data_IF_318193434143
#
_entry.id   IF_318193434143
#
_cell.length_a   1.000
_cell.length_b   1.000
_cell.length_c   1.000
_cell.angle_alpha   90.00
_cell.angle_beta   90.00
_cell.angle_gamma   90.00
#
_symmetry.space_group_name_H-M   'P 1'
#
loop_
_entity.id
_entity.type
_entity.pdbx_description
1 polymer ?
#
# COMPACT_ATOMS: atom_id res chain seq x y z
N UNK A 1 17.86 -35.80 -15.22
CA UNK A 1 18.22 -34.62 -14.38
C UNK A 1 19.04 -34.82 -13.77
N UNK A 2 19.16 -33.47 -12.90
CA UNK A 2 20.13 -33.14 -11.47
C UNK A 2 19.25 -33.46 -10.34
N UNK A 3 19.55 -34.52 -9.49
CA UNK A 3 18.34 -34.69 -8.28
C UNK A 3 18.24 -33.78 -7.92
N UNK A 4 16.57 -34.03 -7.23
CA UNK A 4 15.66 -33.43 -6.24
C UNK A 4 16.31 -32.63 -4.78
N UNK A 5 16.66 -31.57 -4.47
CA UNK A 5 17.66 -31.11 -3.21
C UNK A 5 16.32 -30.86 -2.00
N UNK A 6 16.00 -31.37 -1.32
CA UNK A 6 15.81 -30.91 0.16
C UNK A 6 16.38 -30.30 1.14
N UNK A 7 15.69 -29.30 1.25
CA UNK A 7 16.00 -28.30 2.61
C UNK A 7 15.38 -27.85 3.18
N UNK A 8 15.71 -27.71 4.83
CA UNK A 8 14.86 -27.36 5.52
C UNK A 8 14.76 -25.92 6.06
N UNK A 9 14.25 -25.10 6.87
CA UNK A 9 14.35 -23.56 7.00
C UNK A 9 13.91 -23.19 8.57
N UNK A 10 14.41 -22.93 9.59
CA UNK A 10 13.67 -22.40 10.42
C UNK A 10 12.49 -21.44 10.42
N UNK A 11 12.52 -20.64 9.67
CA UNK A 11 11.82 -19.61 8.96
C UNK A 11 12.04 -19.46 7.74
N UNK A 12 10.48 -19.03 7.53
CA UNK A 12 10.12 -18.77 6.25
C UNK A 12 10.71 -17.74 5.20
N UNK A 13 11.85 -16.50 6.10
CA UNK A 13 12.36 -15.47 5.59
C UNK A 13 13.45 -16.13 5.30
N UNK A 14 14.61 -17.18 5.81
CA UNK A 14 15.36 -17.92 5.36
C UNK A 14 15.33 -18.69 4.33
N UNK A 15 14.22 -19.14 4.13
CA UNK A 15 13.78 -19.98 2.65
C UNK A 15 13.48 -18.93 1.58
N UNK A 16 12.73 -17.80 1.79
CA UNK A 16 12.88 -17.36 0.68
C UNK A 16 13.77 -16.47 0.22
N UNK A 17 15.03 -16.14 1.13
CA UNK A 17 16.26 -15.72 0.66
C UNK A 17 17.00 -16.76 0.21
N UNK A 18 17.13 -18.00 0.68
CA UNK A 18 17.72 -18.93 0.13
C UNK A 18 17.40 -19.53 -1.38
N UNK A 19 16.37 -19.34 -1.30
CA UNK A 19 15.64 -19.41 -2.57
C UNK A 19 16.45 -18.77 -3.86
N UNK A 20 16.33 -16.96 -3.63
CA UNK A 20 16.81 -16.12 -4.49
C UNK A 20 18.19 -16.51 -4.67
N UNK A 21 18.68 -16.22 -3.51
CA UNK A 21 20.43 -17.09 -3.65
C UNK A 21 20.33 -17.77 -4.42
N UNK A 22 20.03 -19.07 -4.46
CA UNK A 22 20.02 -20.25 -5.42
C UNK A 22 19.71 -19.85 -7.46
N UNK A 23 19.08 -18.91 -7.32
CA UNK A 23 17.92 -18.56 -8.61
C UNK A 23 19.66 -17.49 -8.81
N UNK A 24 19.96 -16.76 -8.43
CA UNK A 24 21.26 -15.69 -8.85
C UNK A 24 22.23 -16.50 -8.98
N UNK A 25 22.50 -17.56 -8.10
CA UNK A 25 23.43 -18.80 -8.15
C UNK A 25 23.90 -19.37 -9.20
N UNK A 26 22.29 -20.16 -9.57
CA UNK A 26 22.31 -20.61 -10.92
C UNK A 26 22.00 -19.93 -11.65
N UNK A 27 21.81 -19.17 -12.30
CA UNK A 27 21.61 -18.17 -13.39
C UNK A 27 23.14 -17.63 -13.94
N UNK A 28 24.15 -17.44 -12.77
CA UNK A 28 25.18 -17.09 -13.49
C UNK A 28 26.08 -18.44 -13.80
N UNK A 29 26.24 -19.49 -13.13
CA UNK A 29 26.48 -20.99 -13.20
C UNK A 29 26.36 -21.64 -14.37
N UNK A 30 24.80 -21.26 -14.95
CA UNK A 30 24.39 -21.83 -16.31
C UNK A 30 23.97 -21.24 -17.53
N UNK A 31 24.51 -19.26 -17.46
CA UNK A 31 24.39 -18.56 -18.20
C UNK A 31 22.25 -18.60 -18.82
N UNK A 32 21.87 -18.54 -17.33
CA UNK A 32 20.01 -18.92 -17.50
C UNK A 32 19.75 -17.62 -17.83
N UNK A 33 18.47 -17.09 -18.14
CA UNK A 33 17.40 -16.14 -17.61
C UNK A 33 16.88 -16.45 -16.97
N UNK A 34 16.43 -15.51 -15.64
CA UNK A 34 15.11 -15.25 -14.78
C UNK A 34 13.78 -15.85 -15.32
N UNK A 35 13.35 -15.69 -16.17
CA UNK A 35 12.55 -16.73 -17.26
C UNK A 35 12.46 -17.95 -17.23
N UNK A 36 13.61 -18.32 -17.13
CA UNK A 36 13.73 -19.96 -16.70
C UNK A 36 13.45 -20.80 -15.52
N UNK A 37 13.58 -19.75 -14.71
CA UNK A 37 12.85 -19.99 -13.12
C UNK A 37 11.98 -20.22 -12.74
N UNK A 38 11.08 -20.95 -11.66
CA UNK A 38 10.22 -20.91 -11.33
C UNK A 38 9.87 -21.19 -9.95
N UNK A 39 9.20 -20.67 -9.18
CA UNK A 39 8.91 -21.26 -7.78
C UNK A 39 7.68 -21.18 -7.04
N UNK A 40 7.21 -22.43 -6.93
CA UNK A 40 6.11 -23.01 -6.53
C UNK A 40 5.54 -22.47 -5.45
N UNK A 41 4.37 -22.61 -5.01
CA UNK A 41 4.16 -22.54 -3.55
C UNK A 41 2.99 -22.95 -3.17
N UNK A 42 2.17 -23.10 -2.25
CA UNK A 42 0.94 -23.67 -2.09
C UNK A 42 -0.16 -22.82 -1.60
N UNK A 43 0.17 -21.27 -0.91
CA UNK A 43 -0.79 -20.70 -0.77
C UNK A 43 0.05 -19.46 -0.65
N UNK A 44 -0.89 -18.53 -1.02
CA UNK A 44 -1.05 -17.00 -1.15
C UNK A 44 -0.09 -16.24 -0.09
N UNK A 45 -0.03 -16.56 1.25
CA UNK A 45 0.77 -15.88 1.79
C UNK A 45 2.36 -15.77 1.69
N UNK A 46 2.48 -16.97 1.17
CA UNK A 46 4.17 -17.61 1.03
C UNK A 46 4.79 -16.55 -0.22
N UNK A 47 3.39 -16.14 -1.33
CA UNK A 47 4.13 -15.42 -2.31
C UNK A 47 5.00 -13.92 -1.43
N UNK A 48 4.21 -13.80 -0.65
CA UNK A 48 4.56 -12.17 -0.48
C UNK A 48 5.78 -12.15 0.45
N UNK A 49 7.14 -13.14 0.47
CA UNK A 49 8.10 -13.03 1.26
C UNK A 49 9.10 -12.96 -0.02
N UNK A 50 8.88 -14.19 -0.93
CA UNK A 50 9.11 -14.21 -2.21
C UNK A 50 9.04 -13.00 -3.12
N UNK A 51 7.88 -12.53 -2.47
CA UNK A 51 7.50 -10.84 -3.88
C UNK A 51 8.87 -9.73 -3.07
N UNK A 52 8.67 -9.33 -1.96
CA UNK A 52 9.44 -9.23 -1.20
C UNK A 52 11.20 -9.19 -1.33
N UNK A 53 11.30 -10.38 -1.28
CA UNK A 53 12.74 -10.78 -1.81
C UNK A 53 13.41 -10.19 -3.21
N UNK A 54 12.31 -10.63 -4.11
CA UNK A 54 12.63 -10.12 -5.47
C UNK A 54 12.70 -8.70 -5.71
N UNK A 55 12.01 -8.00 -4.94
CA UNK A 55 11.70 -6.21 -4.34
C UNK A 55 13.47 -6.05 -4.43
N UNK A 56 13.38 -6.39 -2.99
CA UNK A 56 14.57 -6.53 -2.37
C UNK A 56 16.26 -5.95 -3.29
N UNK A 57 16.01 -7.85 -4.20
CA UNK A 57 17.14 -7.89 -5.07
C UNK A 57 17.28 -7.31 -6.36
N UNK A 58 16.18 -6.89 -6.62
CA UNK A 58 15.75 -5.95 -8.14
C UNK A 58 15.42 -7.19 -9.00
N UNK A 59 14.94 -8.41 -8.73
CA UNK A 59 14.78 -9.72 -9.68
C UNK A 59 13.27 -9.31 -10.08
N UNK A 60 13.10 -9.33 -11.58
CA UNK A 60 12.09 -9.26 -12.18
C UNK A 60 10.94 -10.56 -12.31
N UNK A 61 9.91 -10.00 -11.63
CA UNK A 61 9.06 -11.45 -11.22
C UNK A 61 7.64 -11.30 -12.05
N UNK A 62 7.13 -12.54 -12.03
CA UNK A 62 5.43 -12.31 -12.78
C UNK A 62 4.97 -13.67 -11.68
N UNK A 63 3.50 -12.61 -10.90
CA UNK A 63 2.70 -14.09 -10.44
C UNK A 63 1.83 -14.19 -10.83
N UNK A 64 1.55 -15.78 -10.98
CA UNK A 64 0.81 -16.62 -11.94
C UNK A 64 -0.25 -17.20 -10.93
N UNK A 65 -1.10 -16.94 -11.48
CA UNK A 65 -2.87 -17.37 -10.57
C UNK A 65 -2.98 -16.78 -9.26
N UNK A 66 -2.65 -15.82 -8.94
CA UNK A 66 -2.64 -14.91 -7.72
C UNK A 66 -2.67 -13.55 -7.88
N UNK A 67 -2.81 -12.77 -7.31
CA UNK A 67 -2.62 -10.99 -7.08
C UNK A 67 -1.78 -10.60 -6.30
N UNK A 68 -0.71 -9.79 -6.89
CA UNK A 68 0.50 -9.35 -6.37
C UNK A 68 -0.08 -8.77 -4.86
N UNK A 69 0.73 -9.10 -3.57
CA UNK A 69 0.72 -8.52 -2.55
C UNK A 69 0.31 -7.03 -2.41
N UNK A 70 0.92 -6.33 -2.58
CA UNK A 70 0.68 -4.69 -3.37
C UNK A 70 -0.36 -4.15 -4.33
N UNK A 71 -0.80 -5.18 -4.82
CA UNK A 71 -1.86 -5.04 -5.89
C UNK A 71 -3.41 -5.20 -4.86
N UNK A 72 -3.50 -5.86 -3.82
CA UNK A 72 -4.60 -6.11 -2.99
C UNK A 72 -4.98 -4.51 -2.94
N UNK A 73 -6.33 -4.62 -2.77
CA UNK A 73 -7.34 -3.26 -2.48
C UNK A 73 -7.48 -2.90 -1.05
N UNK A 74 -6.98 -3.92 -0.55
CA UNK A 74 -6.98 -3.55 1.46
C UNK A 74 -5.38 -3.08 1.52
N UNK A 75 -4.49 -3.63 0.94
CA UNK A 75 -2.96 -3.29 1.35
C UNK A 75 -2.73 -1.66 0.54
N UNK A 76 -3.35 -1.55 -0.41
CA UNK A 76 -3.39 -0.12 -1.11
C UNK A 76 -4.19 0.51 -0.31
N UNK A 77 -5.41 0.11 0.53
CA UNK A 77 -6.08 1.35 0.94
C UNK A 77 -5.07 1.96 2.57
N UNK A 78 -4.54 0.84 3.14
CA UNK A 78 -4.15 0.78 4.06
C UNK A 78 -2.45 2.07 3.85
N UNK A 79 -1.64 1.46 2.87
CA UNK A 79 -0.68 2.22 2.14
C UNK A 79 -1.23 3.53 1.48
N UNK A 80 -2.83 4.02 0.88
CA UNK A 80 -2.71 5.08 0.94
C UNK A 80 -3.24 6.33 2.40
N UNK A 81 -3.19 5.25 3.27
CA UNK A 81 -3.57 5.95 4.57
C UNK A 81 -2.08 6.23 5.52
N UNK A 82 -1.43 5.60 5.27
CA UNK A 82 0.15 5.92 5.90
C UNK A 82 0.88 6.76 4.98
N UNK A 83 0.21 6.88 3.22
CA UNK A 83 0.61 8.13 3.14
C UNK A 83 0.00 9.80 3.32
N UNK A 84 -1.44 9.53 3.60
CA UNK A 84 -2.12 10.26 3.61
C UNK A 84 -1.55 11.12 5.38
N UNK A 85 -1.31 9.82 6.29
CA UNK A 85 -0.91 10.45 7.39
C UNK A 85 0.76 11.10 7.43
N UNK A 86 2.14 10.58 6.53
CA UNK A 86 3.34 10.62 6.25
C UNK A 86 3.18 12.13 5.78
N UNK A 87 2.50 12.45 4.84
CA UNK A 87 1.99 14.11 3.53
C UNK A 87 0.29 13.50 3.18
N UNK A 88 -0.13 14.95 3.66
CA UNK A 88 -1.21 15.09 3.30
C UNK A 88 -1.21 15.61 1.90
N UNK A 89 -0.35 16.26 0.99
CA UNK A 89 -0.34 16.46 0.10
C UNK A 89 -0.59 15.29 -0.88
N UNK A 90 -0.82 14.08 -0.83
CA UNK A 90 -0.47 13.41 -1.50
C UNK A 90 -2.81 13.29 -2.02
N UNK A 91 -3.20 13.99 -2.93
CA UNK A 91 -4.23 14.59 -3.47
C UNK A 91 -4.90 12.50 -3.58
N UNK A 92 -3.93 12.17 -4.21
CA UNK A 92 -4.52 10.77 -4.77
C UNK A 92 -4.83 9.64 -3.75
N UNK A 93 -3.90 9.70 -2.78
CA UNK A 93 -4.10 8.75 -1.38
C UNK A 93 -5.17 9.57 -0.50
N UNK A 94 -4.82 10.71 0.03
CA UNK A 94 -6.29 11.08 0.61
C UNK A 94 -7.99 10.74 -0.14
N UNK A 95 -8.03 11.18 -1.09
CA UNK A 95 -8.93 10.71 -2.13
C UNK A 95 -9.49 9.49 -2.55
N UNK A 96 -8.82 8.39 -1.96
CA UNK A 96 -8.69 7.02 -2.28
C UNK A 96 -9.14 6.34 -0.80
N UNK A 97 -8.98 7.01 0.43
CA UNK A 97 -8.92 6.60 1.56
C UNK A 97 -10.50 7.38 2.43
N UNK A 98 -10.76 8.67 1.67
CA UNK A 98 -11.92 9.43 2.25
C UNK A 98 -13.52 8.98 2.59
N UNK A 99 -13.37 7.61 2.09
CA UNK A 99 -14.24 6.71 2.38
C UNK A 99 -13.72 5.18 2.46
N UNK A 100 -13.06 4.69 3.06
CA UNK A 100 -12.43 3.64 3.42
C UNK A 100 -12.28 3.50 4.72
N UNK A 101 -12.98 3.08 5.78
CA UNK A 101 -14.01 2.29 5.73
C UNK A 101 -15.25 3.66 5.24
N UNK A 102 -16.94 3.02 4.35
CA UNK A 102 -17.46 3.57 3.89
C UNK A 102 -18.36 4.92 4.90
N UNK A 103 -17.78 6.24 4.72
CA UNK A 103 -18.62 7.50 5.45
C UNK A 103 -19.57 8.24 5.07
N UNK A 104 -19.92 7.54 3.80
CA UNK A 104 -21.24 8.07 2.84
C UNK A 104 -20.51 9.43 2.32
N UNK A 105 -19.84 9.79 2.27
CA UNK A 105 -19.02 10.94 1.43
C UNK A 105 -19.15 10.66 -0.11
N UNK A 106 -20.32 11.31 -0.77
CA UNK A 106 -20.23 11.67 -2.29
C UNK A 106 -19.70 11.98 -3.11
N UNK A 107 -19.18 11.41 -3.96
CA UNK A 107 -18.45 11.80 -5.21
C UNK A 107 -18.58 13.61 -5.98
N UNK A 108 -19.76 13.88 -5.69
CA UNK A 108 -20.04 15.22 -5.73
C UNK A 108 -19.68 16.15 -4.36
N UNK A 109 -19.70 15.89 -3.37
CA UNK A 109 -18.97 16.13 -2.46
C UNK A 109 -17.32 16.72 -2.37
N UNK A 110 -16.69 15.36 -2.92
CA UNK A 110 -15.51 15.93 -3.01
C UNK A 110 -15.31 16.29 -4.58
N UNK A 111 -15.77 16.18 -5.14
CA UNK A 111 -15.66 16.97 -6.73
C UNK A 111 -15.66 18.45 -6.21
N UNK A 112 -16.70 19.28 -5.16
CA UNK A 112 -16.59 20.19 -4.77
C UNK A 112 -15.35 21.19 -4.32
N UNK A 113 -14.98 19.85 -2.97
CA UNK A 113 -13.92 20.31 -2.66
C UNK A 113 -12.11 20.16 -3.38
N UNK A 114 -12.67 19.56 -4.14
CA UNK A 114 -11.89 19.15 -5.79
C UNK A 114 -11.55 20.71 -6.19
N UNK A 115 -12.54 21.45 -7.32
CA UNK A 115 -12.81 22.49 -7.21
C UNK A 115 -12.62 23.57 -6.78
N UNK A 116 -12.81 23.14 -5.20
CA UNK A 116 -12.85 24.58 -4.07
C UNK A 116 -11.06 24.75 -4.03
N UNK A 117 -10.26 23.51 -3.66
CA UNK A 117 -8.76 23.08 -3.64
C UNK A 117 -8.39 23.78 -4.70
N UNK A 118 -8.48 23.49 -5.83
CA UNK A 118 -7.90 24.16 -7.30
C UNK A 118 -7.71 25.66 -7.24
N UNK A 119 -9.46 26.17 -6.90
CA UNK A 119 -9.32 27.46 -7.22
C UNK A 119 -8.29 28.57 -6.00
N UNK A 120 -8.02 27.79 -5.06
CA UNK A 120 -7.73 28.34 -3.61
C UNK A 120 -6.16 28.15 -4.01
N UNK A 121 -5.73 27.41 -4.85
CA UNK A 121 -3.84 26.73 -5.00
C UNK A 121 -3.65 26.26 -3.44
N UNK A 122 -4.25 25.17 -2.77
CA UNK A 122 -4.18 24.55 -2.01
C UNK A 122 -4.63 22.86 -1.82
N UNK A 123 -3.44 22.12 -1.37
CA UNK A 123 -3.87 20.29 -1.48
C UNK A 123 -5.49 20.35 -1.22
N UNK A 124 -6.09 18.63 -1.46
CA UNK A 124 -7.07 18.36 -1.31
C UNK A 124 -7.32 18.05 0.18
N UNK A 125 -6.34 17.67 0.92
CA UNK A 125 -6.46 17.88 2.70
C UNK A 125 -6.75 19.05 3.11
N UNK A 126 -5.72 20.05 2.77
CA UNK A 126 -6.08 21.62 3.09
C UNK A 126 -7.79 21.70 3.03
N UNK A 127 -8.17 21.77 1.57
CA UNK A 127 -9.41 21.78 1.36
C UNK A 127 -10.17 21.25 2.58
N UNK A 128 -10.54 20.22 2.90
CA UNK A 128 -10.74 18.96 3.49
C UNK A 128 -10.80 20.04 5.08
N UNK A 129 -9.83 20.04 5.41
CA UNK A 129 -9.91 21.28 6.99
C UNK A 129 -10.47 22.48 7.00
N UNK A 130 -10.93 22.59 5.77
CA UNK A 130 -11.72 24.26 5.29
C UNK A 130 -12.75 23.98 4.69
N UNK A 131 -13.40 22.77 4.92
CA UNK A 131 -14.82 22.40 4.35
C UNK A 131 -15.48 22.85 4.47
N UNK A 132 -16.23 24.10 5.80
CA UNK A 132 -17.22 24.54 6.23
C UNK A 132 -17.16 25.84 4.98
N UNK A 133 -15.75 26.24 4.75
CA UNK A 133 -15.58 27.22 3.59
C UNK A 133 -16.04 27.14 2.25
N UNK A 134 -16.72 25.57 1.96
CA UNK A 134 -16.48 25.05 0.45
C UNK A 134 -18.09 25.58 0.27
N UNK A 135 -18.38 25.86 -0.75
CA UNK A 135 -19.63 26.55 -1.34
C UNK A 135 -20.36 25.22 -1.74
N UNK A 136 -21.72 25.30 -0.80
CA UNK A 136 -22.66 24.47 -1.57
C UNK A 136 -22.43 22.70 -0.93
N UNK A 137 -21.80 22.57 0.29
CA UNK A 137 -21.04 21.02 0.90
C UNK A 137 -22.04 20.77 1.30
N UNK A 138 -22.84 21.37 2.11
CA UNK A 138 -24.39 21.06 3.04
C UNK A 138 -23.46 19.95 4.03
N UNK A 139 -24.46 18.70 4.19
CA UNK A 139 -24.27 17.63 5.04
C UNK A 139 -23.16 16.59 5.37
N UNK A 140 -22.88 16.85 4.61
CA UNK A 140 -21.33 16.09 4.16
C UNK A 140 -19.86 17.14 4.55
N UNK A 141 -20.17 17.63 5.03
CA UNK A 141 -19.38 18.74 5.76
C UNK A 141 -19.12 17.89 7.16
N UNK A 142 -20.26 17.53 8.33
CA UNK A 142 -19.91 16.83 9.13
C UNK A 142 -19.24 15.57 8.84
N UNK A 143 -19.00 15.03 7.90
CA UNK A 143 -19.09 13.63 7.50
C UNK A 143 -17.11 13.76 7.17
N UNK A 144 -17.05 15.10 6.42
CA UNK A 144 -15.35 15.46 6.30
C UNK A 144 -14.49 15.76 7.41
N UNK A 145 -15.46 16.45 8.72
CA UNK A 145 -14.87 16.76 9.62
C UNK A 145 -14.69 15.74 10.33
N UNK A 146 -15.30 14.81 10.40
CA UNK A 146 -15.38 13.66 11.18
C UNK A 146 -13.49 12.66 10.68
N UNK A 147 -13.40 12.61 9.31
CA UNK A 147 -12.57 12.05 8.58
C UNK A 147 -11.57 12.60 9.10
N UNK A 148 -11.62 14.19 8.77
CA UNK A 148 -10.30 14.94 9.44
C UNK A 148 -9.78 15.07 10.25
N UNK A 149 -10.75 14.92 11.74
CA UNK A 149 -10.86 14.71 13.20
C UNK A 149 -10.45 13.49 13.75
N UNK A 150 -9.93 12.28 12.66
CA UNK A 150 -9.19 11.45 12.84
C UNK A 150 -7.73 11.70 13.02
N UNK A 151 -7.27 12.89 14.15
CA UNK A 151 -5.93 13.38 14.31
C UNK A 151 -4.93 12.43 14.42
N UNK A 152 -3.98 12.56 13.58
CA UNK A 152 -2.89 12.29 12.86
C UNK A 152 -1.92 13.13 14.36
N UNK A 153 -1.91 12.43 15.30
CA UNK A 153 -1.14 13.73 16.35
C UNK A 153 0.06 13.73 16.24
N UNK A 154 0.65 15.02 15.73
CA UNK A 154 2.22 15.23 15.34
C UNK A 154 3.10 15.41 16.51
N UNK A 155 2.07 14.45 17.83
CA UNK A 155 3.22 14.44 19.03
C UNK A 155 3.28 13.18 18.67
N UNK A 156 4.71 12.86 18.05
CA UNK A 156 5.81 11.43 18.05
C UNK A 156 7.06 11.81 18.21
N UNK A 157 7.44 12.22 18.97
CA UNK A 157 9.19 12.05 19.92
C UNK A 157 9.49 10.38 19.26
N UNK A 158 9.71 10.77 17.93
CA UNK A 158 10.65 9.31 17.74
C UNK A 158 10.95 7.68 17.58
N UNK A 159 9.31 7.38 17.77
CA UNK A 159 8.72 5.90 17.61
C UNK A 159 7.37 6.26 16.68
N UNK A 160 7.06 5.57 15.25
CA UNK A 160 5.32 5.73 15.44
C UNK A 160 4.88 4.34 15.82
N UNK A 161 4.11 5.10 16.85
CA UNK A 161 3.14 4.33 17.53
C UNK A 161 1.84 4.46 16.69
N UNK A 162 1.71 3.87 15.44
CA UNK A 162 0.14 3.68 14.50
C UNK A 162 -0.58 2.67 15.54
N UNK A 163 -1.70 3.74 15.96
CA UNK A 163 -3.03 2.74 16.68
C UNK A 163 -3.71 3.33 16.04
N UNK A 164 -4.21 2.34 14.44
CA UNK A 164 -5.27 2.69 14.26
C UNK A 164 -6.73 1.85 15.06
N UNK A 165 -7.04 2.80 15.42
CA UNK A 165 -8.53 1.86 15.86
C UNK A 165 -9.76 1.81 14.50
N UNK A 166 -9.53 0.58 14.16
CA UNK A 166 -10.81 0.20 13.49
C UNK A 166 -12.13 -0.37 13.94
N UNK A 167 -12.58 0.23 13.47
CA UNK A 167 -14.51 0.27 14.53
C UNK A 167 -14.67 -0.92 14.03
#
# INVERSE_FOLDING_TARGET
GPKVRFRQYDTAYEEADAIIRDIEREKEEKNAEYSDFAVLYRTNAQSRLLEEKCIYYSIPYRLVGGVNFYQRKEIKDILCYLKTIANGRDDLAVQRVINVPKRGIGATSIGKVTIYASANGMSFYDALLRVRGVPTIGKAADKIEKFTAIQFSDTAPHGLSVEVVIP
#
